data_IF_047945911118
#
_entry.id   IF_047945911118
#
_cell.length_a   1.000
_cell.length_b   1.000
_cell.length_c   1.000
_cell.angle_alpha   90.00
_cell.angle_beta   90.00
_cell.angle_gamma   90.00
#
_symmetry.space_group_name_H-M   'P 1'
#
loop_
_entity.id
_entity.type
_entity.pdbx_description
1 polymer ?
#
# COMPACT_ATOMS: atom_id res chain seq x y z
N UNK A 1 -26.88 52.52 4.56
CA UNK A 1 -27.12 51.43 5.23
C UNK A 1 -26.83 50.34 3.88
N UNK A 2 -25.89 49.45 4.34
CA UNK A 2 -25.06 48.15 3.00
C UNK A 2 -26.09 47.10 3.85
N UNK A 3 -27.29 46.59 3.05
CA UNK A 3 -28.09 44.96 3.44
C UNK A 3 -26.42 44.02 2.93
N UNK A 4 -26.21 43.83 4.37
CA UNK A 4 -25.66 42.29 4.03
C UNK A 4 -26.68 41.17 3.46
N UNK A 5 -26.17 40.60 2.47
CA UNK A 5 -26.30 39.15 1.82
C UNK A 5 -26.74 38.05 3.05
N UNK A 6 -27.24 37.75 3.70
CA UNK A 6 -27.09 36.36 4.35
C UNK A 6 -27.44 35.30 3.58
N UNK A 7 -26.36 34.47 3.56
CA UNK A 7 -26.34 33.68 2.13
C UNK A 7 -27.56 32.13 3.56
N UNK A 8 -28.43 32.15 3.08
CA UNK A 8 -29.73 31.36 3.03
C UNK A 8 -29.44 29.61 4.00
N UNK A 9 -29.87 29.21 5.20
CA UNK A 9 -29.32 28.36 4.93
C UNK A 9 -29.18 26.83 4.16
N UNK A 10 -28.30 25.53 4.39
CA UNK A 10 -27.94 24.80 2.73
C UNK A 10 -29.47 24.31 3.37
N UNK A 11 -29.44 23.94 1.74
CA UNK A 11 -31.03 23.30 1.43
C UNK A 11 -30.63 21.54 1.44
N UNK A 12 -29.63 21.55 2.36
CA UNK A 12 -29.20 19.70 2.50
C UNK A 12 -30.21 18.89 3.25
N UNK A 13 -30.57 17.83 3.18
CA UNK A 13 -31.30 16.54 4.22
C UNK A 13 -30.22 16.12 4.86
N UNK A 14 -29.87 16.81 6.02
CA UNK A 14 -28.73 15.70 6.60
C UNK A 14 -29.35 14.28 6.58
N UNK A 15 -27.99 13.31 6.46
CA UNK A 15 -27.71 11.57 6.00
C UNK A 15 -28.72 11.69 4.88
N UNK A 16 -28.87 12.83 3.84
CA UNK A 16 -29.61 12.48 2.57
C UNK A 16 -29.09 12.65 1.30
N UNK A 17 -29.27 14.52 1.43
CA UNK A 17 -28.78 15.30 0.49
C UNK A 17 -27.84 16.53 0.30
N UNK A 18 -26.86 15.82 1.61
CA UNK A 18 -25.59 16.63 1.93
C UNK A 18 -24.58 17.29 0.16
N UNK A 19 -24.65 16.22 -0.62
CA UNK A 19 -24.20 16.56 -1.61
C UNK A 19 -24.59 15.13 -2.60
N UNK A 20 -24.92 15.37 -4.47
CA UNK A 20 -24.93 14.39 -5.06
C UNK A 20 -23.70 12.94 -4.84
N UNK A 21 -24.00 12.35 -4.59
CA UNK A 21 -22.34 11.13 -5.11
C UNK A 21 -23.04 10.17 -6.01
N UNK A 22 -22.17 10.21 -7.09
CA UNK A 22 -22.26 9.92 -7.96
C UNK A 22 -21.06 7.91 -8.83
N UNK A 23 -21.26 7.18 -8.80
CA UNK A 23 -20.92 6.37 -9.41
C UNK A 23 -20.72 4.91 -8.76
N UNK A 24 -20.20 4.57 -9.32
CA UNK A 24 -19.34 3.32 -8.94
C UNK A 24 -17.97 3.15 -9.45
N UNK A 25 -16.94 3.15 -9.33
CA UNK A 25 -15.46 3.65 -10.38
C UNK A 25 -15.26 2.29 -10.48
N UNK A 26 -14.36 1.91 -11.86
CA UNK A 26 -13.90 0.33 -12.33
C UNK A 26 -12.55 1.39 -11.58
N UNK A 27 -11.65 -0.11 -11.94
CA UNK A 27 -10.40 0.12 -11.83
C UNK A 27 -9.61 1.23 -13.00
N UNK A 28 -8.78 1.77 -13.06
CA UNK A 28 -8.06 2.21 -14.03
C UNK A 28 -7.09 1.83 -14.51
N UNK A 29 -7.02 0.42 -15.45
CA UNK A 29 -6.10 -0.40 -15.78
C UNK A 29 -5.99 0.04 -16.89
N UNK A 30 -6.03 1.45 -17.77
CA UNK A 30 -5.67 1.81 -18.73
C UNK A 30 -4.26 2.03 -18.81
N UNK A 31 -2.91 1.44 -19.61
CA UNK A 31 -1.78 1.82 -18.96
C UNK A 31 -1.38 3.47 -19.91
N UNK A 32 0.11 3.91 -19.53
CA UNK A 32 0.15 4.71 -19.56
C UNK A 32 1.67 5.19 -19.48
N UNK A 33 2.54 6.49 -19.98
CA UNK A 33 3.73 6.65 -19.79
C UNK A 33 4.71 6.55 -18.55
N UNK A 34 3.76 6.41 -17.46
CA UNK A 34 4.31 6.68 -15.75
C UNK A 34 4.04 5.37 -15.29
N UNK A 35 3.18 4.51 -15.82
CA UNK A 35 2.49 2.92 -15.17
C UNK A 35 2.11 2.16 -16.21
N UNK A 36 2.73 2.24 -16.99
CA UNK A 36 2.39 0.61 -18.31
C UNK A 36 1.94 -0.75 -17.65
N UNK A 37 2.82 -0.86 -16.39
CA UNK A 37 2.57 -2.26 -15.85
C UNK A 37 1.04 -2.68 -15.35
N UNK A 38 0.07 -1.67 -14.87
CA UNK A 38 -1.32 -1.34 -15.09
C UNK A 38 -2.15 -2.25 -15.32
N UNK A 39 -1.93 -2.47 -16.62
CA UNK A 39 -2.35 -3.52 -17.52
C UNK A 39 -2.23 -4.65 -17.81
N UNK A 40 -0.92 -5.21 -16.67
CA UNK A 40 -0.64 -6.67 -16.27
C UNK A 40 -2.03 -7.47 -15.73
N UNK A 41 -2.25 -9.13 -16.19
CA UNK A 41 -3.04 -9.48 -15.97
C UNK A 41 -3.50 -9.18 -14.43
N UNK A 42 -2.56 -9.39 -13.72
CA UNK A 42 -2.35 -9.83 -12.05
C UNK A 42 -1.73 -8.20 -11.11
N UNK A 43 -1.95 -7.22 -11.91
CA UNK A 43 -1.71 -5.77 -11.54
C UNK A 43 -2.62 -6.02 -10.46
N UNK A 44 -1.84 -5.82 -9.37
CA UNK A 44 -3.03 -5.56 -8.13
C UNK A 44 -3.87 -4.24 -7.91
N UNK A 45 -5.42 -4.69 -7.29
CA UNK A 45 -6.37 -4.21 -7.39
C UNK A 45 -6.80 -3.93 -6.05
N UNK A 46 -6.96 -3.06 -5.59
CA UNK A 46 -7.24 -2.96 -3.84
C UNK A 46 -8.47 -2.22 -3.95
N UNK A 47 -9.61 -2.66 -3.17
CA UNK A 47 -10.90 -2.33 -2.75
C UNK A 47 -10.91 -1.57 -1.80
N UNK A 48 -11.04 0.05 -1.64
CA UNK A 48 -11.01 0.96 -0.57
C UNK A 48 -11.92 1.54 -0.27
N UNK A 49 -12.45 1.19 1.58
CA UNK A 49 -13.55 1.90 2.01
C UNK A 49 -12.94 3.33 2.39
N UNK A 50 -13.63 3.88 2.59
CA UNK A 50 -13.20 5.75 3.13
C UNK A 50 -14.52 6.17 4.03
N UNK A 51 -14.12 7.67 4.67
CA UNK A 51 -15.02 8.46 5.13
C UNK A 51 -15.23 9.81 4.06
N UNK A 52 -16.57 9.89 4.43
CA UNK A 52 -16.94 11.47 4.19
C UNK A 52 -16.47 12.34 4.63
N UNK A 53 -14.95 12.90 4.23
CA UNK A 53 -14.13 14.03 4.80
C UNK A 53 -13.60 13.73 6.26
N UNK A 54 -13.40 15.22 6.94
CA UNK A 54 -12.78 14.75 8.32
C UNK A 54 -13.86 15.01 9.50
N UNK A 55 -13.94 13.50 10.25
CA UNK A 55 -14.99 13.36 11.02
C UNK A 55 -16.34 12.71 10.32
N UNK A 56 -16.08 12.00 8.55
CA UNK A 56 -17.47 11.54 8.08
C UNK A 56 -17.74 10.23 8.94
N UNK A 57 -19.38 9.54 8.30
CA UNK A 57 -19.43 8.67 8.63
C UNK A 57 -18.59 7.94 7.23
N UNK A 58 -18.45 6.25 7.41
CA UNK A 58 -18.04 5.79 5.76
C UNK A 58 -19.07 6.00 4.63
N UNK A 59 -18.15 5.85 3.50
CA UNK A 59 -19.15 6.18 2.26
C UNK A 59 -20.06 4.85 1.91
N UNK A 60 -20.86 4.71 1.25
CA UNK A 60 -21.72 3.36 1.52
C UNK A 60 -21.25 2.53 0.14
N UNK A 61 -20.40 3.42 -0.47
CA UNK A 61 -19.75 2.63 -1.42
C UNK A 61 -18.39 2.85 -1.50
N UNK A 62 -17.43 1.76 -2.00
CA UNK A 62 -15.85 1.57 -1.83
C UNK A 62 -15.63 2.23 -3.78
N UNK A 63 -14.19 2.28 -3.60
CA UNK A 63 -13.46 3.02 -4.85
C UNK A 63 -12.18 1.98 -4.84
N UNK A 64 -11.85 1.45 -6.25
CA UNK A 64 -10.75 0.89 -6.81
C UNK A 64 -9.10 1.76 -6.64
N UNK A 65 -8.16 1.41 -5.91
CA UNK A 65 -7.31 1.53 -6.17
C UNK A 65 -6.30 1.17 -7.08
N UNK A 66 -5.14 1.54 -7.49
CA UNK A 66 -4.70 0.24 -8.78
C UNK A 66 -2.94 1.14 -8.16
N UNK A 67 -1.66 0.36 -9.17
CA UNK A 67 -0.68 0.75 -9.14
C UNK A 67 -0.58 2.10 -9.69
N UNK A 68 -1.75 2.46 -10.53
CA UNK A 68 -1.26 3.90 -10.96
C UNK A 68 -1.16 4.86 -10.35
N UNK A 69 -2.57 4.61 -8.98
CA UNK A 69 -2.59 5.70 -8.06
C UNK A 69 -1.69 5.97 -7.21
N UNK A 70 -0.98 4.56 -6.87
CA UNK A 70 0.36 4.35 -5.91
C UNK A 70 1.90 5.33 -6.89
N UNK A 71 2.00 5.13 -7.91
CA UNK A 71 2.55 5.70 -8.86
C UNK A 71 2.39 7.48 -8.81
N UNK A 72 1.12 7.65 -9.11
CA UNK A 72 1.01 9.36 -8.57
C UNK A 72 1.62 9.88 -7.39
N UNK A 73 1.28 9.19 -6.18
CA UNK A 73 1.61 8.89 -4.99
C UNK A 73 2.96 9.78 -4.69
N UNK A 74 3.95 8.01 -4.79
CA UNK A 74 4.96 8.48 -5.31
C UNK A 74 6.13 8.91 -5.83
N UNK A 75 5.48 9.10 -7.16
CA UNK A 75 6.20 10.32 -8.17
C UNK A 75 7.05 9.67 -9.07
N UNK A 76 7.04 8.15 -9.21
CA UNK A 76 7.32 6.74 -9.93
C UNK A 76 7.24 5.70 -9.73
N UNK A 77 7.70 4.96 -11.13
CA UNK A 77 7.34 3.62 -11.12
C UNK A 77 8.37 2.73 -10.92
N UNK A 78 9.16 3.38 -9.19
CA UNK A 78 10.05 2.05 -9.00
C UNK A 78 9.56 0.57 -8.59
N UNK A 79 10.70 -0.53 -8.90
CA UNK A 79 10.22 -1.87 -8.71
C UNK A 79 9.93 -2.08 -6.81
N UNK A 80 10.27 -1.41 -6.10
CA UNK A 80 10.01 -1.36 -4.47
C UNK A 80 8.59 -1.28 -4.61
N UNK A 81 8.34 0.31 -4.83
CA UNK A 81 6.68 0.37 -4.30
C UNK A 81 5.25 -0.91 -5.31
N UNK A 82 5.85 -1.52 -6.75
CA UNK A 82 5.30 -2.35 -7.04
C UNK A 82 5.37 -3.53 -6.47
N UNK A 83 6.75 -3.85 -5.46
CA UNK A 83 6.75 -4.88 -4.91
C UNK A 83 6.20 -5.19 -3.43
N UNK A 84 5.95 -4.10 -2.62
CA UNK A 84 5.17 -3.43 -1.60
C UNK A 84 3.69 -3.73 -1.77
N UNK A 85 3.29 -3.04 -3.01
CA UNK A 85 1.91 -3.58 -3.58
C UNK A 85 1.60 -4.76 -3.43
N UNK A 86 2.36 -5.32 -4.11
CA UNK A 86 1.96 -6.78 -4.50
C UNK A 86 2.30 -7.78 -3.13
N UNK A 87 3.40 -7.66 -2.04
CA UNK A 87 2.87 -8.18 -0.77
C UNK A 87 1.92 -7.56 0.00
N UNK A 88 1.56 -6.00 0.08
CA UNK A 88 0.26 -5.78 0.58
C UNK A 88 -0.94 -6.46 0.02
N UNK A 89 -1.30 -6.87 -1.17
CA UNK A 89 -2.49 -7.34 -1.94
C UNK A 89 -2.18 -8.78 -1.15
N UNK A 90 -1.21 -9.38 -1.40
CA UNK A 90 -1.49 -11.16 -0.19
C UNK A 90 -1.84 -10.79 1.15
N UNK A 91 -1.63 -9.66 1.84
CA UNK A 91 -1.46 -9.61 2.98
C UNK A 91 -3.13 -9.21 3.34
N UNK A 92 -3.83 -8.52 2.64
CA UNK A 92 -4.76 -7.79 2.97
C UNK A 92 -6.07 -9.32 2.68
N UNK A 93 -5.45 -10.17 1.82
CA UNK A 93 -7.12 -11.40 1.36
C UNK A 93 -6.35 -12.02 2.77
N UNK A 94 -5.93 -11.92 3.48
CA UNK A 94 -5.94 -12.36 5.40
C UNK A 94 -6.80 -11.54 6.36
N UNK A 95 -6.48 -10.12 6.14
CA UNK A 95 -6.84 -9.53 6.85
C UNK A 95 -8.56 -8.78 6.46
N UNK A 96 -8.72 -8.67 5.21
CA UNK A 96 -10.00 -8.62 4.46
C UNK A 96 -10.39 -9.79 3.55
N UNK A 97 -10.72 -10.65 4.60
CA UNK A 97 -11.36 -12.07 3.50
C UNK A 97 -12.56 -11.63 2.76
N UNK A 98 -13.53 -10.55 2.74
CA UNK A 98 -14.47 -9.99 1.78
C UNK A 98 -14.02 -8.79 1.17
N UNK A 99 -12.31 -8.72 0.95
CA UNK A 99 -11.91 -8.00 -0.23
C UNK A 99 -11.80 -6.29 0.52
N UNK A 100 -12.75 -5.70 0.92
CA UNK A 100 -12.86 -4.67 0.88
C UNK A 100 -11.67 -3.74 2.38
N UNK A 101 -10.93 -2.99 2.28
CA UNK A 101 -9.88 -2.20 2.90
C UNK A 101 -10.35 -1.30 3.38
N UNK A 102 -10.51 -1.98 4.55
CA UNK A 102 -10.86 -0.52 5.67
C UNK A 102 -9.58 0.27 6.05
N UNK A 103 -8.99 1.11 5.46
CA UNK A 103 -7.89 2.11 6.08
C UNK A 103 -8.11 2.81 7.43
N UNK A 104 -9.50 2.78 8.28
CA UNK A 104 -9.31 3.30 9.77
C UNK A 104 -9.32 2.35 10.45
N UNK A 105 -9.04 1.25 10.29
CA UNK A 105 -8.73 0.80 11.19
C UNK A 105 -7.07 0.06 10.78
N UNK A 106 -6.42 0.65 10.28
CA UNK A 106 -5.20 -0.24 10.17
C UNK A 106 -3.62 0.47 10.34
N UNK A 107 -2.79 -0.02 10.89
CA UNK A 107 -1.33 0.09 11.10
C UNK A 107 -0.54 -0.47 9.88
N UNK A 108 0.35 -0.25 9.91
CA UNK A 108 1.71 -0.44 9.42
C UNK A 108 3.10 -0.45 9.59
N UNK A 109 3.61 -1.41 9.03
CA UNK A 109 5.21 -1.59 9.29
C UNK A 109 6.16 -1.89 8.29
N UNK A 110 7.09 -0.51 7.76
CA UNK A 110 7.71 -0.99 6.45
C UNK A 110 9.17 -0.80 7.22
N UNK A 111 9.91 -1.84 5.84
CA UNK A 111 11.52 -0.99 5.52
C UNK A 111 11.90 0.58 5.60
N UNK A 112 12.75 0.80 5.43
CA UNK A 112 12.93 2.40 5.69
C UNK A 112 13.01 3.48 4.16
N UNK A 113 12.80 2.28 3.27
CA UNK A 113 12.88 3.24 2.26
C UNK A 113 11.33 3.72 1.42
N UNK A 114 11.96 4.95 0.61
CA UNK A 114 10.68 5.67 0.27
C UNK A 114 9.23 4.92 -0.59
N UNK A 115 9.95 3.81 -1.31
CA UNK A 115 9.02 2.87 -2.06
C UNK A 115 8.19 2.23 -1.35
N UNK A 116 8.69 1.90 -0.34
CA UNK A 116 7.90 0.79 0.62
C UNK A 116 7.12 1.41 1.90
N UNK A 117 7.82 2.35 2.32
CA UNK A 117 7.06 3.05 3.26
C UNK A 117 5.99 3.73 2.69
N UNK A 118 5.89 4.38 1.37
CA UNK A 118 4.91 4.89 0.52
C UNK A 118 3.66 4.20 0.48
N UNK A 119 4.14 2.47 0.12
CA UNK A 119 3.17 1.75 -0.50
C UNK A 119 2.40 1.94 0.93
N UNK A 120 2.87 1.45 2.06
CA UNK A 120 2.12 0.96 3.16
C UNK A 120 1.54 2.47 3.81
N UNK A 121 1.76 3.20 3.22
CA UNK A 121 1.00 4.84 3.98
C UNK A 121 -0.09 4.70 2.85
N UNK A 122 0.29 5.04 1.86
CA UNK A 122 -1.18 4.99 0.49
C UNK A 122 -2.12 3.86 1.19
N UNK A 123 -2.19 2.52 0.98
CA UNK A 123 -3.06 1.66 1.26
C UNK A 123 -3.51 1.54 2.60
N UNK A 124 -2.58 1.85 3.73
CA UNK A 124 -3.03 1.60 4.86
C UNK A 124 -3.73 3.17 5.96
N UNK A 125 -3.49 4.08 4.68
CA UNK A 125 -3.78 4.59 5.67
C UNK A 125 -3.48 5.66 7.08
N UNK A 126 -1.88 4.46 7.10
CA UNK A 126 -1.01 4.98 8.25
C UNK A 126 0.03 5.93 7.90
N UNK A 127 0.35 7.00 9.08
CA UNK A 127 1.22 7.83 9.22
C UNK A 127 2.34 8.01 10.09
N UNK A 128 3.22 9.05 10.02
CA UNK A 128 3.89 9.11 11.36
C UNK A 128 3.21 9.79 12.41
N UNK A 129 3.21 10.44 12.02
CA UNK A 129 2.19 12.14 12.65
C UNK A 129 1.00 11.00 14.02
N UNK A 130 0.39 9.91 13.61
CA UNK A 130 -0.07 9.11 14.24
C UNK A 130 0.16 8.32 14.97
N UNK A 131 1.30 8.06 15.04
CA UNK A 131 2.08 6.66 15.31
C UNK A 131 1.82 4.97 14.83
N UNK A 132 0.88 5.33 13.70
CA UNK A 132 0.25 3.64 13.36
C UNK A 132 0.53 3.48 11.69
N UNK A 133 1.88 4.63 11.61
CA UNK A 133 3.52 4.03 10.73
C UNK A 133 4.45 3.81 11.26
N UNK A 134 4.97 2.50 11.65
CA UNK A 134 5.99 2.10 11.76
C UNK A 134 7.10 1.63 10.79
N UNK A 135 8.69 1.72 11.40
CA UNK A 135 9.93 1.45 10.55
C UNK A 135 10.35 -0.01 11.55
N UNK A 136 10.71 -1.28 10.99
CA UNK A 136 11.08 -2.33 11.58
C UNK A 136 12.56 -1.99 12.06
N UNK A 137 12.74 -2.43 13.55
CA UNK A 137 13.90 -2.39 14.15
C UNK A 137 14.76 -3.14 13.89
N UNK A 138 14.53 -4.35 13.16
CA UNK A 138 15.33 -5.56 12.75
C UNK A 138 15.74 -5.10 11.01
N UNK A 139 16.45 -4.96 10.71
CA UNK A 139 17.16 -4.37 9.54
C UNK A 139 16.85 -5.58 8.10
N UNK A 140 16.84 -6.78 8.88
CA UNK A 140 16.56 -7.55 7.63
C UNK A 140 15.11 -7.79 7.25
N UNK A 141 14.17 -6.90 7.67
CA UNK A 141 13.18 -6.95 6.81
C UNK A 141 12.85 -5.64 6.53
N UNK A 142 13.71 -4.71 5.55
CA UNK A 142 13.46 -3.50 5.29
C UNK A 142 12.59 -3.58 3.76
N UNK A 143 12.86 -5.11 3.00
CA UNK A 143 11.94 -5.79 2.11
C UNK A 143 10.84 -6.46 2.25
N UNK A 144 10.00 -6.21 3.62
CA UNK A 144 8.94 -6.84 4.14
C UNK A 144 8.09 -5.67 4.44
N UNK A 145 6.91 -6.07 4.90
CA UNK A 145 6.14 -5.64 5.23
C UNK A 145 4.98 -6.56 6.49
N UNK A 146 4.60 -5.62 7.88
CA UNK A 146 3.59 -5.65 8.63
C UNK A 146 2.61 -5.03 8.03
N UNK A 147 1.18 -5.61 8.22
CA UNK A 147 0.22 -4.71 8.09
C UNK A 147 -1.06 -5.62 9.51
N UNK A 148 -1.40 -4.39 9.95
CA UNK A 148 -1.75 -4.72 11.53
C UNK A 148 -3.43 -4.29 11.82
N UNK A 149 -4.37 -5.09 11.52
CA UNK A 149 -5.73 -4.54 11.75
C UNK A 149 -6.28 -4.86 13.24
N UNK A 150 -6.49 -3.42 13.36
CA UNK A 150 -7.21 -2.81 14.94
C UNK A 150 -8.02 -3.78 15.68
N UNK A 151 -8.94 -3.60 14.96
CA UNK A 151 -10.54 -4.35 15.53
C UNK A 151 -10.70 -6.05 15.37
N UNK A 152 -9.48 -7.03 14.94
CA UNK A 152 -9.51 -7.91 14.72
C UNK A 152 -8.28 -8.48 15.65
N UNK A 153 -7.50 -7.45 15.81
CA UNK A 153 -5.92 -7.07 16.36
C UNK A 153 -5.55 -8.88 15.57
N UNK A 154 -5.47 -8.73 14.17
CA UNK A 154 -4.76 -9.75 13.26
C UNK A 154 -3.34 -8.96 12.56
N UNK A 155 -2.26 -9.41 13.30
CA UNK A 155 -0.90 -9.19 12.32
C UNK A 155 -0.45 -10.20 11.07
N UNK A 156 -0.71 -8.99 9.96
CA UNK A 156 0.29 -10.37 9.20
C UNK A 156 1.61 -9.77 8.30
N UNK A 157 2.73 -11.01 7.99
CA UNK A 157 3.52 -10.28 7.71
C UNK A 157 3.67 -10.55 6.54
N UNK A 158 4.01 -9.80 5.18
CA UNK A 158 4.26 -10.46 3.65
C UNK A 158 5.39 -9.63 3.51
N UNK A 159 5.82 -10.71 2.07
CA UNK A 159 7.19 -10.58 1.62
C UNK A 159 7.46 -11.37 0.39
N UNK A 160 8.35 -10.98 -0.26
CA UNK A 160 8.56 -12.19 -1.91
C UNK A 160 8.71 -13.62 -1.35
N UNK A 161 8.45 -14.07 -2.50
CA UNK A 161 9.28 -15.77 -2.68
C UNK A 161 10.55 -15.73 -2.84
N UNK A 162 11.59 -16.71 -2.16
CA UNK A 162 12.89 -16.88 -3.16
C UNK A 162 12.59 -16.78 -4.73
N UNK A 163 13.89 -16.33 -5.07
CA UNK A 163 14.08 -16.14 -6.63
C UNK A 163 13.20 -14.87 -7.32
N UNK A 164 12.51 -14.07 -6.40
CA UNK A 164 11.90 -12.66 -6.85
C UNK A 164 12.53 -11.48 -5.57
N UNK A 165 13.44 -11.99 -5.18
CA UNK A 165 14.40 -10.95 -4.37
C UNK A 165 15.19 -10.69 -5.30
N UNK A 166 15.73 -9.06 -5.88
CA UNK A 166 16.11 -8.57 -6.40
C UNK A 166 17.60 -7.87 -6.36
N UNK A 167 17.28 -7.39 -4.83
CA UNK A 167 17.71 -6.48 -4.40
C UNK A 167 18.93 -7.21 -3.65
N UNK A 168 20.53 -6.54 -3.59
CA UNK A 168 21.86 -7.38 -3.45
C UNK A 168 21.67 -7.35 -1.64
N UNK A 169 21.93 -8.55 -1.11
CA UNK A 169 22.14 -8.82 0.30
C UNK A 169 20.86 -9.39 1.05
N UNK A 170 19.87 -9.34 0.44
CA UNK A 170 18.78 -8.77 1.42
C UNK A 170 18.19 -10.39 1.15
N UNK A 171 17.40 -10.58 2.51
CA UNK A 171 16.95 -11.95 2.89
C UNK A 171 15.63 -12.08 2.21
N UNK A 172 15.02 -13.36 2.19
CA UNK A 172 13.89 -13.86 2.25
C UNK A 172 13.41 -14.05 3.40
N UNK A 173 12.36 -13.77 3.52
CA UNK A 173 11.93 -13.26 5.43
C UNK A 173 10.77 -14.81 5.55
N UNK A 174 10.45 -15.39 4.91
CA UNK A 174 9.21 -16.45 5.03
C UNK A 174 9.60 -17.61 3.72
N UNK A 175 9.19 -18.91 3.89
CA UNK A 175 10.09 -20.34 3.57
C UNK A 175 9.76 -20.15 2.18
N UNK A 176 8.56 -19.44 1.03
CA UNK A 176 8.24 -19.50 0.14
C UNK A 176 9.11 -19.56 -0.87
N UNK A 177 9.18 -20.40 -2.14
CA UNK A 177 10.38 -20.07 -2.98
C UNK A 177 9.17 -20.46 -4.88
N UNK A 178 9.82 -19.42 -5.58
CA UNK A 178 8.86 -19.26 -6.33
C UNK A 178 9.04 -20.84 -7.93
N UNK A 179 8.25 -21.07 -8.09
CA UNK A 179 8.31 -22.30 -9.46
C UNK A 179 8.03 -21.93 -11.01
N UNK A 180 8.53 -20.68 -10.83
CA UNK A 180 8.72 -20.22 -12.80
C UNK A 180 10.39 -19.68 -12.27
N UNK A 181 10.76 -19.37 -13.27
CA UNK A 181 12.00 -18.68 -14.02
C UNK A 181 11.49 -17.35 -14.28
N UNK A 182 12.30 -16.54 -13.74
CA UNK A 182 11.95 -14.51 -13.90
C UNK A 182 13.18 -14.58 -15.58
N UNK A 183 12.12 -13.33 -16.33
CA UNK A 183 13.18 -13.62 -17.72
C UNK A 183 14.02 -12.72 -17.35
N UNK A 184 14.46 -12.23 -16.08
CA UNK A 184 15.64 -11.68 -15.86
C UNK A 184 16.59 -11.71 -15.14
N UNK A 185 17.58 -12.61 -15.02
CA UNK A 185 17.96 -13.52 -13.51
C UNK A 185 18.42 -12.97 -12.57
N UNK A 186 18.30 -13.22 -11.46
CA UNK A 186 18.60 -12.30 -10.40
C UNK A 186 19.85 -11.46 -9.74
N UNK A 187 21.01 -12.51 -10.44
CA UNK A 187 22.20 -12.47 -10.28
C UNK A 187 22.96 -11.34 -11.20
N UNK A 188 22.26 -11.01 -12.07
CA UNK A 188 22.78 -9.98 -13.33
C UNK A 188 22.08 -8.61 -13.13
N UNK A 189 21.03 -9.01 -12.24
CA UNK A 189 20.06 -7.69 -11.79
C UNK A 189 21.11 -7.24 -10.82
N UNK A 190 21.12 -7.90 -9.60
CA UNK A 190 22.27 -7.62 -8.44
C UNK A 190 23.77 -6.96 -8.77
N UNK A 191 24.17 -8.12 -9.82
CA UNK A 191 25.39 -7.36 -10.50
C UNK A 191 25.09 -5.66 -11.06
N UNK A 192 24.53 -5.62 -12.15
CA UNK A 192 24.75 -4.26 -12.45
C UNK A 192 23.86 -3.08 -11.56
N UNK A 193 23.17 -3.71 -10.44
CA UNK A 193 23.18 -2.69 -9.29
C UNK A 193 23.93 -2.12 -8.67
N UNK A 194 24.93 -3.70 -8.44
CA UNK A 194 25.82 -3.40 -6.99
C UNK A 194 26.96 -2.20 -7.93
N UNK A 195 27.10 -2.57 -9.28
CA UNK A 195 28.09 -1.43 -10.38
C UNK A 195 27.72 -0.52 -10.38
N UNK A 196 26.79 -0.09 -10.82
CA UNK A 196 25.59 1.34 -10.29
C UNK A 196 25.97 1.62 -9.39
N UNK A 197 25.93 1.37 -7.86
CA UNK A 197 26.33 1.98 -6.81
C UNK A 197 27.27 1.96 -6.43
N UNK A 198 28.80 1.16 -6.83
CA UNK A 198 29.96 1.53 -6.89
C UNK A 198 30.34 2.75 -7.57
N UNK A 199 30.18 2.22 -9.15
CA UNK A 199 30.40 4.00 -9.75
C UNK A 199 30.30 4.91 -9.12
N UNK A 200 29.50 5.37 -7.93
CA UNK A 200 29.79 6.59 -6.75
C UNK A 200 29.21 7.95 -7.42
N UNK A 201 27.90 7.49 -7.91
CA UNK A 201 27.10 8.59 -9.22
C UNK A 201 27.41 9.09 -10.61
N UNK A 202 28.39 8.40 -10.87
CA UNK A 202 29.41 8.12 -12.73
C UNK A 202 29.12 7.15 -12.75
N UNK A 203 27.79 5.83 -13.27
CA UNK A 203 27.39 5.44 -13.85
C UNK A 203 27.58 5.71 -15.68
N UNK A 204 27.96 4.64 -16.23
CA UNK A 204 27.65 5.19 -17.88
C UNK A 204 25.95 4.65 -17.92
N UNK A 205 25.48 5.87 -19.38
CA UNK A 205 23.65 6.42 -19.26
C UNK A 205 23.69 4.63 -19.96
N UNK A 206 24.24 3.71 -20.46
CA UNK A 206 23.97 3.02 -20.91
C UNK A 206 23.81 1.61 -19.60
N UNK A 207 24.27 1.85 -18.32
CA UNK A 207 24.07 1.21 -17.17
C UNK A 207 22.71 1.19 -17.27
N UNK A 208 22.83 2.38 -16.66
CA UNK A 208 21.57 3.21 -15.75
C UNK A 208 20.24 2.96 -16.75
N UNK A 209 20.27 2.67 -17.90
CA UNK A 209 18.91 2.24 -18.67
C UNK A 209 18.84 0.42 -18.74
N UNK A 210 19.61 0.22 -18.96
CA UNK A 210 19.82 -1.34 -18.52
C UNK A 210 19.28 -1.30 -17.46
N UNK A 211 19.51 -1.35 -16.84
CA UNK A 211 19.24 -1.29 -15.15
C UNK A 211 17.83 -1.25 -14.78
N UNK A 212 17.34 0.19 -15.42
CA UNK A 212 15.86 0.43 -15.68
C UNK A 212 14.85 -0.52 -16.24
N UNK A 213 15.49 -1.15 -17.66
CA UNK A 213 14.91 -1.98 -18.20
C UNK A 213 14.62 -3.06 -17.57
N UNK A 214 16.05 -4.01 -16.83
CA UNK A 214 15.54 -5.21 -16.55
C UNK A 214 14.35 -5.09 -15.27
N UNK A 215 14.76 -4.37 -14.28
CA UNK A 215 13.43 -3.57 -13.44
C UNK A 215 12.41 -3.76 -14.07
N UNK A 216 12.20 -3.09 -15.04
CA UNK A 216 10.64 -2.93 -15.40
C UNK A 216 10.56 -4.39 -16.42
N UNK A 217 10.97 -5.81 -16.92
CA UNK A 217 11.15 -6.85 -17.48
C UNK A 217 10.79 -7.53 -15.97
N UNK A 218 11.57 -7.17 -14.80
CA UNK A 218 11.26 -8.14 -13.76
C UNK A 218 10.02 -8.09 -13.09
N UNK A 219 9.68 -6.66 -12.73
CA UNK A 219 8.33 -6.20 -12.58
C UNK A 219 6.81 -6.82 -13.50
N UNK A 220 7.41 -6.74 -14.82
CA UNK A 220 5.93 -6.93 -16.01
C UNK A 220 5.65 -8.38 -15.96
N UNK A 221 6.73 -8.91 -15.77
CA UNK A 221 6.86 -10.42 -15.64
C UNK A 221 6.11 -11.03 -14.24
N UNK A 222 6.27 -10.70 -13.27
CA UNK A 222 5.72 -11.07 -12.38
C UNK A 222 4.11 -10.62 -12.13
N UNK A 223 4.07 -9.48 -12.79
CA UNK A 223 2.99 -9.46 -12.91
C UNK A 223 1.39 -10.21 -14.00
N UNK A 224 2.14 -10.89 -14.74
CA UNK A 224 1.80 -11.67 -15.91
C UNK A 224 1.19 -13.04 -15.17
N UNK A 225 1.72 -13.38 -13.66
CA UNK A 225 1.22 -14.26 -13.23
C UNK A 225 0.68 -14.37 -11.50
N UNK A 226 -0.11 -14.89 -10.91
CA UNK A 226 -1.11 -14.90 -9.59
C UNK A 226 0.40 -14.51 -8.73
N UNK A 227 -0.18 -13.60 -8.02
CA UNK A 227 0.42 -13.01 -7.06
C UNK A 227 1.25 -13.62 -5.98
N UNK A 228 0.33 -14.68 -5.77
CA UNK A 228 0.75 -15.75 -4.53
C UNK A 228 1.97 -16.46 -5.09
N UNK A 229 2.09 -16.71 -6.60
CA UNK A 229 3.26 -17.63 -7.35
C UNK A 229 4.42 -16.93 -6.54
N UNK A 230 4.22 -15.29 -6.44
CA UNK A 230 5.76 -14.74 -6.25
C UNK A 230 6.01 -14.00 -5.01
N UNK A 231 4.61 -14.04 -4.35
CA UNK A 231 4.56 -13.27 -3.15
C UNK A 231 3.44 -14.21 -1.73
N UNK A 232 4.11 -14.23 -0.40
CA UNK A 232 3.48 -14.81 0.20
C UNK A 232 3.48 -13.79 1.71
N UNK A 233 2.75 -14.18 2.51
CA UNK A 233 1.97 -13.80 3.91
C UNK A 233 1.87 -15.01 4.45
N UNK A 234 2.29 -13.99 6.18
CA UNK A 234 2.05 -15.23 7.37
C UNK A 234 1.29 -14.21 8.48
N UNK A 235 0.41 -14.81 8.94
CA UNK A 235 -0.11 -14.39 10.17
C UNK A 235 0.60 -14.29 11.64
N UNK A 236 0.79 -13.23 12.18
CA UNK A 236 2.18 -13.30 13.35
C UNK A 236 1.15 -13.85 14.45
N UNK A 237 1.00 -14.36 15.37
CA UNK A 237 0.15 -14.72 16.49
C UNK A 237 1.39 -14.15 17.59
N UNK A 238 0.35 -13.77 18.39
CA UNK A 238 0.79 -12.80 19.34
C UNK A 238 1.64 -11.58 18.99
N UNK A 239 1.55 -10.75 18.05
CA UNK A 239 1.83 -10.10 17.91
C UNK A 239 1.99 -8.60 18.59
N UNK A 240 3.01 -8.05 19.59
CA UNK A 240 2.84 -7.11 19.82
C UNK A 240 3.40 -5.76 18.75
N UNK A 241 3.06 -4.54 18.72
CA UNK A 241 3.84 -3.34 18.22
C UNK A 241 5.27 -3.60 18.32
N UNK A 242 5.29 -3.37 19.53
CA UNK A 242 7.08 -2.86 20.23
C UNK A 242 7.96 -3.74 19.89
N UNK A 243 7.51 -4.63 19.30
CA UNK A 243 8.82 -5.65 19.37
C UNK A 243 8.99 -5.45 17.80
N UNK A 244 8.42 -5.05 17.07
CA UNK A 244 8.84 -5.29 15.36
C UNK A 244 9.39 -3.06 15.73
N UNK A 245 9.19 -2.48 15.62
CA UNK A 245 9.22 -1.07 15.54
C UNK A 245 10.76 -0.62 16.16
N UNK A 246 11.39 0.16 14.84
CA UNK A 246 12.20 1.03 16.04
C UNK A 246 11.84 2.10 16.49
N UNK A 247 11.92 1.88 18.15
CA UNK A 247 11.85 3.36 19.23
C UNK A 247 12.31 4.50 18.78
N UNK A 248 13.27 4.40 18.04
CA UNK A 248 13.85 5.69 17.45
C UNK A 248 13.65 6.47 16.52
N UNK A 249 12.12 5.79 15.61
CA UNK A 249 11.96 6.58 14.38
C UNK A 249 10.39 6.59 15.22
N UNK A 250 10.07 7.11 16.03
CA UNK A 250 8.73 7.18 16.56
C UNK A 250 8.71 8.77 16.86
N UNK A 251 7.08 8.95 16.52
CA UNK A 251 7.45 10.66 17.40
C UNK A 251 7.04 10.30 18.83
N UNK A 252 7.57 10.69 19.68
CA UNK A 252 7.60 10.99 20.89
C UNK A 252 5.73 10.85 21.55
N UNK A 253 4.93 11.81 20.31
CA UNK A 253 3.51 12.18 20.82
C UNK A 253 2.51 12.49 20.09
N UNK A 254 2.31 11.15 19.34
CA UNK A 254 1.93 10.98 18.48
C UNK A 254 0.30 11.67 18.69
N UNK A 255 0.15 12.18 17.40
CA UNK A 255 -1.72 12.53 17.96
C UNK A 255 -2.85 11.42 17.70
N UNK A 256 -3.92 11.77 18.58
CA UNK A 256 -4.72 10.79 18.01
C UNK A 256 -5.83 11.09 16.72
N UNK A 257 -6.19 10.10 16.49
CA UNK A 257 -7.02 9.73 15.30
C UNK A 257 -8.36 10.36 15.09
N UNK A 258 -8.61 11.28 15.10
CA UNK A 258 -10.27 11.64 15.61
C UNK A 258 -10.36 12.43 14.31
N UNK A 259 -10.09 12.01 13.50
CA UNK A 259 -10.40 12.01 12.24
C UNK A 259 -11.72 10.96 11.64
N UNK A 260 -11.56 9.64 12.54
CA UNK A 260 -11.96 8.67 11.81
C UNK A 260 -13.65 8.17 12.58
N UNK A 261 -13.32 9.40 14.34
CA UNK A 261 -14.01 8.52 15.26
C UNK A 261 -15.68 8.89 14.82
N UNK A 262 -16.05 9.34 13.85
CA UNK A 262 -17.57 9.49 13.56
C UNK A 262 -18.33 8.15 12.62
N UNK A 263 -16.75 7.10 12.20
CA UNK A 263 -17.02 6.90 10.50
C UNK A 263 -17.89 5.40 11.03
N UNK A 264 -18.36 5.36 12.22
CA UNK A 264 -19.60 4.40 12.43
C UNK A 264 -20.36 5.27 13.54
N UNK A 265 -21.20 6.62 13.30
CA UNK A 265 -22.25 7.26 14.14
C UNK A 265 -23.52 7.65 12.93
N UNK A 266 -24.50 7.19 13.75
CA UNK A 266 -25.20 6.05 14.39
C UNK A 266 -24.61 4.73 14.06
N UNK A 267 -23.99 3.69 15.11
CA UNK A 267 -23.70 2.55 15.06
C UNK A 267 -24.39 1.80 13.84
N UNK A 268 -24.01 1.25 12.94
CA UNK A 268 -23.90 0.28 12.09
C UNK A 268 -23.77 -1.32 12.11
N UNK A 269 -24.17 -2.00 11.95
CA UNK A 269 -24.26 -3.62 11.80
C UNK A 269 -23.35 -3.90 10.99
N UNK A 270 -22.49 -2.96 10.30
CA UNK A 270 -21.66 -3.59 9.16
C UNK A 270 -21.14 -2.19 8.00
N UNK A 271 -19.67 -2.02 7.89
CA UNK A 271 -19.68 -0.64 7.26
C UNK A 271 -20.29 -0.83 5.81
N UNK A 272 -20.76 -2.21 4.64
CA UNK A 272 -21.76 -1.98 3.97
C UNK A 272 -22.68 -2.19 4.29
N UNK A 273 -23.34 -1.76 4.62
CA UNK A 273 -25.19 -1.47 5.20
C UNK A 273 -25.73 -0.69 3.95
N UNK A 274 -26.47 -0.83 3.54
CA UNK A 274 -27.89 -0.42 2.47
C UNK A 274 -28.37 0.63 3.78
N UNK A 275 -29.17 2.07 3.12
CA UNK A 275 -29.84 2.72 3.66
C UNK A 275 -31.19 1.82 4.45
N UNK A 276 -31.14 2.14 5.89
CA UNK A 276 -32.50 1.78 6.66
C UNK A 276 -33.07 3.24 6.77
#
# INVERSE_FOLDING_TARGET
MGTSAFAGQPTYKMGETMFVETGVEAPDLNPTWYAAMVAKPYAPVFEMLATQGTQGRYYPYTYPVTLKDMVRFHGHDCEGTTTAANSAWVAFKLLFPDGVIDRSVLRGISGESPCWSDAVAYLTGARIQYGNLGFFKDRRYSHAIILYREDTQMAVLATWKEGINNIPGEPVMLPGKITWKPKVTMKEVEALKAAVKQAGGQPTPYQVDLMRYQQWVHVNDILERPLEESYQAQVIENFKWEDWIDPTKVLAKPHERTDTRLKNYPYRGSPIEGPK
#
